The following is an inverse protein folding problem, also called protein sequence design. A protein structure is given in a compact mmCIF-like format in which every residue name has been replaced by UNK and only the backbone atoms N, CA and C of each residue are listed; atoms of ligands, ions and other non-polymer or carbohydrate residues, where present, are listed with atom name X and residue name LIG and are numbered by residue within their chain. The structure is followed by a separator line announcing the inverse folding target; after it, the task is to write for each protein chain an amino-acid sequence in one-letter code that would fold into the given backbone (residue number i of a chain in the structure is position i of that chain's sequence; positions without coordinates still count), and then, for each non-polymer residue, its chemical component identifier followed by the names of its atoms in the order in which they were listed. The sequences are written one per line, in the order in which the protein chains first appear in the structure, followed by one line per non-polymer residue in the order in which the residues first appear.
data_IF_521554756430
#
_entry.id   IF_521554756430
#
_cell.length_a   1.000
_cell.length_b   1.000
_cell.length_c   1.000
_cell.angle_alpha   90.00
_cell.angle_beta   90.00
_cell.angle_gamma   90.00
#
_symmetry.space_group_name_H-M   'P 1'
#
loop_
_entity.id
_entity.type
_entity.pdbx_description
1 polymer ?
#
# COMPACT_ATOMS: atom_id res chain seq x y z
N UNK A 1 -10.99 15.15 2.49
CA UNK A 1 -10.76 13.33 2.46
C UNK A 1 -11.49 12.59 2.13
N UNK A 2 -11.22 11.57 1.32
CA UNK A 2 -12.36 10.38 0.95
C UNK A 2 -12.37 10.03 1.90
N UNK A 3 -13.84 9.40 1.89
CA UNK A 3 -14.94 8.64 2.26
C UNK A 3 -14.07 6.86 2.23
N UNK A 4 -14.27 6.14 3.64
CA UNK A 4 -13.80 4.80 3.44
C UNK A 4 -14.30 4.06 1.93
N UNK A 5 -16.05 4.01 1.54
CA UNK A 5 -16.49 3.63 0.48
C UNK A 5 -15.52 4.14 -0.98
N UNK A 6 -15.27 5.45 -1.10
CA UNK A 6 -14.83 5.87 -2.16
C UNK A 6 -13.34 5.59 -1.80
N UNK A 7 -12.52 5.36 -1.05
CA UNK A 7 -11.18 4.75 -0.84
C UNK A 7 -11.03 3.49 -1.21
N UNK A 8 -12.24 2.23 -0.78
CA UNK A 8 -12.67 1.08 -1.44
C UNK A 8 -12.86 0.90 -3.04
N UNK A 9 -13.74 1.70 -3.36
CA UNK A 9 -14.17 1.39 -4.32
C UNK A 9 -12.80 1.89 -5.64
N UNK A 10 -12.00 3.27 -5.38
CA UNK A 10 -10.92 3.18 -6.11
C UNK A 10 -9.61 2.39 -6.40
N UNK A 11 -9.56 1.18 -5.23
CA UNK A 11 -8.61 0.25 -5.08
C UNK A 11 -9.31 -0.52 -5.70
N UNK A 12 -10.30 -1.22 -5.74
CA UNK A 12 -11.06 -1.97 -6.92
C UNK A 12 -10.88 -1.78 -8.35
N UNK A 13 -11.17 -0.61 -8.15
CA UNK A 13 -11.04 -0.55 -9.75
C UNK A 13 -9.55 -0.22 -10.42
N UNK A 14 -8.88 -0.12 -9.53
CA UNK A 14 -7.06 0.22 -9.81
C UNK A 14 -6.91 -1.25 -10.11
N UNK A 15 -7.29 -2.30 -9.24
CA UNK A 15 -7.00 -3.61 -9.06
C UNK A 15 -7.55 -3.99 -10.32
N UNK A 16 -9.07 -4.43 -10.44
CA UNK A 16 -9.46 -5.00 -11.74
C UNK A 16 -8.85 -4.45 -13.11
N UNK A 17 -8.57 -3.11 -13.30
CA UNK A 17 -7.92 -2.32 -14.36
C UNK A 17 -6.39 -3.46 -14.85
N UNK A 18 -5.58 -3.46 -13.37
CA UNK A 18 -4.12 -4.07 -13.61
C UNK A 18 -4.25 -5.60 -14.07
N UNK A 19 -5.17 -5.78 -13.09
CA UNK A 19 -4.78 -7.44 -13.41
C UNK A 19 -5.75 -8.65 -14.57
N UNK A 20 -7.02 -7.41 -14.80
CA UNK A 20 -8.48 -8.35 -15.03
C UNK A 20 -8.93 -8.60 -14.05
N UNK A 21 -10.33 -9.61 -14.73
CA UNK A 21 -11.29 -10.08 -13.62
C UNK A 21 -10.85 -11.01 -12.23
N UNK A 22 -10.03 -12.56 -13.49
CA UNK A 22 -10.01 -13.49 -12.46
C UNK A 22 -9.10 -13.55 -11.73
N UNK A 23 -7.56 -12.67 -12.03
CA UNK A 23 -6.37 -12.70 -10.98
C UNK A 23 -6.61 -11.42 -10.06
N UNK A 24 -7.99 -10.40 -10.25
CA UNK A 24 -7.79 -9.72 -9.18
C UNK A 24 -9.01 -9.98 -8.04
N UNK A 25 -10.01 -10.96 -8.46
CA UNK A 25 -10.51 -11.72 -7.55
C UNK A 25 -9.79 -12.46 -6.95
N UNK A 26 -8.73 -13.34 -7.39
CA UNK A 26 -7.77 -14.31 -6.89
C UNK A 26 -6.82 -13.24 -5.99
N UNK A 27 -5.89 -11.98 -6.10
CA UNK A 27 -5.29 -11.77 -5.74
C UNK A 27 -6.34 -10.97 -4.38
N UNK A 28 -7.56 -10.36 -4.37
CA UNK A 28 -8.44 -10.24 -3.13
C UNK A 28 -8.34 -11.44 -2.43
N UNK A 29 -8.63 -12.27 -2.92
CA UNK A 29 -9.22 -13.34 -1.63
C UNK A 29 -7.68 -14.27 -1.35
N UNK A 30 -6.44 -13.78 -1.64
CA UNK A 30 -4.91 -14.83 -1.07
C UNK A 30 -4.89 -13.13 -0.05
N UNK A 31 -4.99 -12.37 -0.64
CA UNK A 31 -4.90 -10.95 0.62
C UNK A 31 -5.89 -11.19 1.48
N UNK A 32 -7.20 -11.41 1.33
CA UNK A 32 -8.32 -11.72 2.53
C UNK A 32 -7.26 -13.20 3.54
N UNK A 33 -6.83 -14.23 2.54
CA UNK A 33 -6.74 -15.02 3.14
C UNK A 33 -5.68 -15.81 3.89
N UNK A 34 -4.59 -15.07 3.56
CA UNK A 34 -3.78 -14.50 4.12
C UNK A 34 -3.60 -13.38 5.16
N UNK A 35 -3.14 -13.66 6.21
CA UNK A 35 -3.05 -12.21 7.24
C UNK A 35 -1.66 -11.59 6.45
N UNK A 36 -2.09 -10.47 5.81
CA UNK A 36 -0.67 -10.05 4.71
C UNK A 36 0.08 -8.90 5.98
N UNK A 37 1.26 -9.31 6.33
CA UNK A 37 1.94 -8.90 7.11
C UNK A 37 2.23 -7.28 6.56
N UNK A 38 1.25 -6.17 6.69
CA UNK A 38 1.69 -5.16 6.33
C UNK A 38 3.22 -4.59 7.46
N UNK A 39 3.53 -4.97 7.97
CA UNK A 39 5.39 -4.88 8.41
C UNK A 39 6.37 -5.50 7.50
N UNK A 40 6.29 -6.91 7.08
CA UNK A 40 7.06 -7.41 6.42
C UNK A 40 6.49 -6.63 5.00
N UNK A 41 5.83 -6.28 4.08
CA UNK A 41 5.74 -5.57 3.02
C UNK A 41 6.04 -4.16 3.28
N UNK A 42 6.24 -3.63 4.41
CA UNK A 42 6.38 -2.06 4.41
C UNK A 42 8.17 -2.23 4.52
N UNK A 43 8.55 -3.07 4.87
CA UNK A 43 10.25 -3.56 4.83
C UNK A 43 10.79 -3.10 3.60
N UNK A 44 9.80 -3.80 2.49
CA UNK A 44 10.09 -3.89 1.34
C UNK A 44 9.97 -2.33 0.59
N UNK A 45 9.33 -1.47 0.81
CA UNK A 45 9.09 -0.09 0.10
C UNK A 45 10.25 0.47 0.37
N UNK A 46 11.34 0.62 0.83
CA UNK A 46 12.15 0.84 0.91
C UNK A 46 13.68 0.33 1.03
N UNK A 47 14.10 -0.21 0.15
CA UNK A 47 15.20 -1.58 -0.02
C UNK A 47 16.02 -1.24 -0.17
N UNK A 48 16.30 0.23 -0.59
CA UNK A 48 17.42 1.10 -0.49
C UNK A 48 18.09 2.35 0.12
N UNK A 49 16.84 2.36 1.19
CA UNK A 49 17.15 3.20 2.45
C UNK A 49 17.28 2.84 3.70
N UNK A 50 18.04 3.35 4.51
CA UNK A 50 18.35 2.86 6.14
C UNK A 50 16.79 4.09 7.26
N UNK A 51 17.03 3.41 7.93
CA UNK A 51 15.80 3.17 8.66
C UNK A 51 16.44 5.12 9.10
N UNK A 52 17.40 5.42 9.61
CA UNK A 52 17.84 6.77 9.94
C UNK A 52 17.91 7.98 8.25
N UNK A 53 17.74 7.34 7.35
CA UNK A 53 17.61 8.25 6.06
C UNK A 53 16.07 8.89 5.87
N UNK A 54 15.34 7.67 6.28
CA UNK A 54 13.80 7.45 6.44
C UNK A 54 13.36 8.92 7.38
N UNK A 55 14.19 8.40 8.76
CA UNK A 55 13.50 9.24 9.71
C UNK A 55 13.92 10.94 9.29
N UNK A 56 15.13 11.03 8.82
CA UNK A 56 16.02 12.26 7.94
C UNK A 56 15.02 13.06 7.78
N UNK A 57 14.60 12.41 6.45
CA UNK A 57 13.60 12.96 5.07
C UNK A 57 12.01 13.18 5.75
N UNK A 58 11.78 12.25 7.02
CA UNK A 58 10.21 12.59 7.57
C UNK A 58 10.18 13.97 8.42
N UNK A 59 11.49 13.98 9.22
CA UNK A 59 11.96 15.12 10.26
C UNK A 59 11.72 16.40 8.96
N UNK A 60 12.46 16.57 7.88
CA UNK A 60 12.76 17.61 7.17
C UNK A 60 11.54 17.43 6.43
N UNK A 61 10.22 16.72 5.91
CA UNK A 61 8.94 16.99 5.38
C UNK A 61 8.29 17.56 6.74
N UNK A 62 8.44 17.37 7.56
CA UNK A 62 7.32 17.89 8.97
C UNK A 62 8.03 19.38 9.47
N UNK A 63 9.43 19.70 9.13
CA UNK A 63 9.15 21.27 9.13
C UNK A 63 9.26 22.16 8.02
N UNK A 64 8.64 21.59 7.29
CA UNK A 64 8.36 22.00 5.92
C UNK A 64 6.85 22.53 5.29
N UNK A 65 6.50 21.47 5.53
CA UNK A 65 4.41 21.54 6.01
C UNK A 65 4.06 22.61 7.08
#
# INVERSE_FOLDING_TARGET
MKTDSEIINSGFESIFSSLGMVDAERFIMLIKRDKFDYTEWQKKLWPAESVESLSGKAQKAWEQG
#
